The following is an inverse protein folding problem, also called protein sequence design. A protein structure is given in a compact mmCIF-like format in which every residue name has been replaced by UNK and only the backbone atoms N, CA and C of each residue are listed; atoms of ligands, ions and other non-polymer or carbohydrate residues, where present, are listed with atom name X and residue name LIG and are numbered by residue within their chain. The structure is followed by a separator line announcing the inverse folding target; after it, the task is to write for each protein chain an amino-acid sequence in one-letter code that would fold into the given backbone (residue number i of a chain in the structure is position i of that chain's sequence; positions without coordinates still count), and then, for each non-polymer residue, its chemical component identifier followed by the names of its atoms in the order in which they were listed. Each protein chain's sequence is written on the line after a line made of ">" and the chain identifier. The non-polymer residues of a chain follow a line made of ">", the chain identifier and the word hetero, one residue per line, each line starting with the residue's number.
data_IF_960274389948
#
_entry.id   IF_960274389948
#
_cell.length_a   1.000
_cell.length_b   1.000
_cell.length_c   1.000
_cell.angle_alpha   90.00
_cell.angle_beta   90.00
_cell.angle_gamma   90.00
#
_symmetry.space_group_name_H-M   'P 1'
#
loop_
_entity.id
_entity.type
_entity.pdbx_description
1 polymer ?
#
# COMPACT_ATOMS: atom_id res chain seq x y z
N UNK A 1 3.31 3.63 4.21
CA UNK A 1 2.29 3.52 3.05
C UNK A 1 2.76 4.04 1.72
N UNK A 2 2.66 5.57 1.96
CA UNK A 2 3.04 6.47 0.45
C UNK A 2 4.88 6.74 0.66
N UNK A 3 5.24 6.62 1.79
CA UNK A 3 6.62 7.57 1.85
C UNK A 3 7.57 5.98 1.69
N UNK A 4 7.05 4.80 2.35
CA UNK A 4 7.69 3.21 1.72
C UNK A 4 7.37 2.95 0.43
N UNK A 5 6.35 3.52 -0.10
CA UNK A 5 6.48 3.09 -1.92
C UNK A 5 7.52 4.00 -2.56
N UNK A 6 7.34 5.24 -1.95
CA UNK A 6 8.59 6.42 -2.93
C UNK A 6 10.42 5.78 -2.67
N UNK A 7 10.53 4.98 -1.39
CA UNK A 7 11.38 3.80 -0.96
C UNK A 7 11.81 2.95 -2.05
N UNK A 8 10.80 1.98 -2.20
CA UNK A 8 10.84 1.20 -2.82
C UNK A 8 11.63 1.43 -4.53
N UNK A 9 10.39 2.53 -4.82
CA UNK A 9 10.89 2.88 -6.39
C UNK A 9 12.30 3.50 -6.26
N UNK A 10 12.95 4.56 -5.37
CA UNK A 10 14.33 4.43 -5.36
C UNK A 10 15.56 3.53 -5.12
N UNK A 11 14.87 2.35 -4.36
CA UNK A 11 15.48 1.02 -4.72
C UNK A 11 16.14 0.58 -5.51
N UNK A 12 14.44 0.33 -6.37
CA UNK A 12 14.37 -0.44 -7.98
C UNK A 12 15.36 0.51 -8.69
N UNK A 13 15.45 2.10 -9.07
CA UNK A 13 16.28 2.51 -9.46
C UNK A 13 17.74 2.31 -9.27
N UNK A 14 18.18 2.30 -7.69
CA UNK A 14 19.49 1.83 -7.43
C UNK A 14 19.82 0.30 -8.06
N UNK A 15 19.31 -0.56 -7.87
CA UNK A 15 19.21 -1.78 -8.52
C UNK A 15 19.79 -1.89 -9.66
N UNK A 16 18.13 -1.62 -10.43
CA UNK A 16 18.83 -1.19 -11.98
C UNK A 16 19.61 -0.49 -12.93
N UNK A 17 20.41 0.77 -12.24
CA UNK A 17 21.62 1.39 -12.14
C UNK A 17 22.78 0.79 -11.81
N UNK A 18 22.74 -0.68 -11.55
CA UNK A 18 23.86 -1.07 -11.09
C UNK A 18 24.36 -2.13 -11.96
N UNK A 19 25.51 -1.78 -12.71
CA UNK A 19 26.37 -2.69 -13.95
C UNK A 19 26.25 -4.44 -13.23
N UNK A 20 26.31 -4.29 -12.05
CA UNK A 20 26.81 -6.08 -11.57
C UNK A 20 25.58 -6.46 -11.76
N UNK A 21 25.86 -8.17 -12.34
CA UNK A 21 24.47 -9.15 -11.85
C UNK A 21 24.26 -9.37 -10.82
N UNK A 22 25.22 -9.32 -9.45
CA UNK A 22 24.89 -9.94 -8.23
C UNK A 22 25.26 -8.33 -7.79
N UNK A 23 24.02 -8.12 -6.52
CA UNK A 23 24.52 -6.87 -5.52
C UNK A 23 24.77 -7.63 -4.12
N UNK A 24 26.17 -7.39 -3.56
CA UNK A 24 26.37 -8.03 -2.08
C UNK A 24 25.54 -7.71 -1.67
N UNK A 25 25.16 -6.38 -1.36
CA UNK A 25 23.90 -5.50 -0.12
C UNK A 25 22.65 -6.69 -0.20
N UNK A 26 22.63 -7.57 -1.08
CA UNK A 26 21.23 -8.85 -1.10
C UNK A 26 21.95 -9.84 -1.47
N UNK A 27 23.32 -10.09 -1.19
CA UNK A 27 23.65 -11.26 -0.75
C UNK A 27 24.14 -12.16 -2.69
N UNK A 28 23.77 -13.22 -2.53
CA UNK A 28 24.13 -13.98 -3.97
C UNK A 28 22.80 -13.91 -4.77
N UNK A 29 22.14 -13.37 -4.34
CA UNK A 29 20.70 -13.16 -5.26
C UNK A 29 20.78 -12.71 -6.64
N UNK A 30 20.42 -12.95 -7.60
CA UNK A 30 20.56 -12.28 -8.88
C UNK A 30 19.63 -11.06 -8.88
N UNK A 31 20.59 -10.31 -9.50
CA UNK A 31 19.80 -8.65 -9.45
C UNK A 31 18.68 -9.03 -10.60
N UNK A 32 18.19 -9.70 -11.63
CA UNK A 32 16.83 -10.23 -11.52
C UNK A 32 15.98 -10.33 -10.63
N UNK A 33 15.86 -11.44 -9.82
CA UNK A 33 15.82 -11.79 -8.54
C UNK A 33 14.65 -10.84 -7.74
N UNK A 34 16.47 -9.94 -7.21
CA UNK A 34 16.02 -8.82 -6.71
C UNK A 34 15.15 -7.42 -7.05
N UNK A 35 15.25 -7.44 -8.62
CA UNK A 35 13.66 -6.53 -9.07
C UNK A 35 13.03 -7.34 -9.10
N UNK A 36 12.64 -8.59 -9.30
CA UNK A 36 11.27 -8.60 -8.79
C UNK A 36 10.49 -8.47 -7.47
N UNK A 37 11.66 -9.19 -6.55
CA UNK A 37 11.22 -8.96 -5.34
C UNK A 37 10.32 -7.65 -5.22
N UNK A 38 11.07 -6.29 -5.24
CA UNK A 38 11.14 -5.39 -5.33
C UNK A 38 9.68 -4.45 -5.81
N UNK A 39 9.56 -5.85 -7.47
CA UNK A 39 8.15 -4.83 -7.90
C UNK A 39 7.26 -5.77 -7.58
N UNK A 40 7.12 -7.18 -6.89
CA UNK A 40 6.05 -7.67 -6.24
C UNK A 40 5.82 -6.43 -4.84
N UNK A 41 6.76 -6.43 -4.00
CA UNK A 41 6.50 -5.62 -2.80
C UNK A 41 5.52 -4.21 -3.04
N UNK A 42 6.24 -3.55 -4.72
CA UNK A 42 5.31 -2.27 -5.08
C UNK A 42 3.98 -2.47 -5.29
N UNK A 43 4.20 -4.12 -6.12
CA UNK A 43 2.48 -4.30 -5.89
C UNK A 43 1.65 -4.40 -4.95
N UNK A 44 2.27 -4.75 -4.45
CA UNK A 44 1.38 -5.35 -2.71
C UNK A 44 0.83 -4.25 -2.41
N UNK A 45 1.68 -3.06 -1.99
CA UNK A 45 1.70 -1.98 -1.42
C UNK A 45 0.64 -0.81 -2.04
N UNK A 46 0.57 -0.67 -3.50
CA UNK A 46 -0.31 -0.53 -4.55
C UNK A 46 -1.95 -0.90 -4.16
N UNK A 47 -2.03 -2.08 -3.88
CA UNK A 47 -2.87 -2.76 -3.55
C UNK A 47 -3.47 -2.72 -2.47
N UNK A 48 -2.82 -2.73 -1.56
CA UNK A 48 -3.28 -2.40 0.08
C UNK A 48 -3.74 -0.41 -0.42
N UNK A 49 -3.02 -0.07 -0.65
CA UNK A 49 -3.23 1.35 -0.88
C UNK A 49 -4.70 1.55 -1.39
N UNK A 50 -5.09 0.40 -2.43
CA UNK A 50 -6.21 0.79 -3.14
C UNK A 50 -7.39 0.02 -2.04
N UNK A 51 -7.11 -1.00 -1.85
CA UNK A 51 -7.84 -1.86 -0.95
C UNK A 51 -8.26 -1.08 0.53
N UNK A 52 -7.21 -0.48 1.08
CA UNK A 52 -7.46 0.32 2.06
C UNK A 52 -8.87 1.38 1.92
N UNK A 53 -9.38 1.66 1.06
CA UNK A 53 -10.47 2.19 0.20
C UNK A 53 -11.90 1.54 0.81
N UNK A 54 -11.75 1.86 1.77
CA UNK A 54 -13.77 1.18 2.32
C UNK A 54 -14.46 1.08 1.40
N UNK A 55 -15.21 0.20 0.82
CA UNK A 55 -16.37 -0.11 0.53
C UNK A 55 -17.33 0.94 0.12
N UNK A 56 -17.39 1.97 1.51
CA UNK A 56 -17.86 2.95 1.94
C UNK A 56 -17.26 4.64 1.08
N UNK A 57 -17.93 5.08 0.92
CA UNK A 57 -17.57 6.29 0.68
C UNK A 57 -17.53 7.27 2.47
N UNK A 58 -17.79 8.38 2.97
CA UNK A 58 -17.18 9.09 3.79
C UNK A 58 -18.99 9.58 4.55
N UNK A 59 -19.76 9.77 3.33
CA UNK A 59 -21.22 9.95 3.42
C UNK A 59 -21.66 8.63 3.93
N UNK A 60 -21.57 7.69 2.87
CA UNK A 60 -22.27 6.64 2.99
C UNK A 60 -22.04 6.25 4.35
N UNK A 61 -20.89 5.79 5.06
CA UNK A 61 -21.07 5.77 6.11
C UNK A 61 -21.34 6.07 7.35
N UNK A 62 -21.42 7.93 7.35
CA UNK A 62 -22.24 8.63 8.13
C UNK A 62 -23.45 8.70 7.85
N UNK A 63 -24.27 8.38 6.99
CA UNK A 63 -25.99 7.92 6.62
C UNK A 63 -25.80 6.85 7.45
N UNK A 64 -25.09 5.54 7.21
CA UNK A 64 -25.38 4.41 7.75
C UNK A 64 -25.25 4.50 9.48
N UNK A 65 -23.86 5.02 10.09
CA UNK A 65 -24.23 5.62 11.42
C UNK A 65 -25.21 6.44 11.83
N UNK A 66 -25.86 7.27 11.34
CA UNK A 66 -26.97 8.31 11.53
C UNK A 66 -28.22 7.05 11.80
N UNK A 67 -28.79 6.51 10.94
CA UNK A 67 -29.64 5.69 10.76
C UNK A 67 -29.81 4.35 12.09
N UNK A 68 -28.57 4.20 12.23
CA UNK A 68 -28.14 2.95 13.49
C UNK A 68 -28.45 4.19 14.91
N UNK A 69 -27.94 5.26 14.98
CA UNK A 69 -28.38 5.61 15.90
C UNK A 69 -29.86 6.19 16.56
N UNK A 70 -30.29 6.27 15.36
CA UNK A 70 -32.45 7.30 15.42
C UNK A 70 -33.00 5.49 15.88
N UNK A 71 -32.02 4.11 15.30
CA UNK A 71 -33.25 2.66 15.13
C UNK A 71 -32.94 2.57 17.10
N UNK A 72 -31.49 3.20 17.84
CA UNK A 72 -31.78 2.95 18.78
C UNK A 72 -32.03 3.79 19.72
N UNK A 73 -33.01 4.86 19.16
CA UNK A 73 -33.40 6.27 20.16
C UNK A 73 -32.57 6.94 20.74
N UNK A 74 -31.20 6.94 19.76
CA UNK A 74 -29.74 7.80 20.49
C UNK A 74 -30.34 9.28 19.54
N UNK A 75 -29.75 10.29 20.23
CA UNK A 75 -29.27 11.57 19.14
C UNK A 75 -28.66 11.44 18.20
N UNK A 76 -28.91 11.90 16.80
CA UNK A 76 -28.32 12.05 15.28
C UNK A 76 -26.81 12.39 15.72
N UNK A 77 -26.21 13.21 16.96
CA UNK A 77 -25.06 13.34 17.13
C UNK A 77 -24.83 12.76 18.36
N UNK A 78 -24.93 11.40 18.45
CA UNK A 78 -23.42 10.75 19.11
C UNK A 78 -22.51 10.59 17.49
#
# INVERSE_FOLDING_TARGET
>A
MKDELEELYKELNEVKACDLDYLPKYGYSSKEEIIQLIEEDIEELRTELECSQYDYTPDELEDERMMLCVSQGLSRYC
#
